data_IF_287630941228
#
_entry.id   IF_287630941228
#
_cell.length_a   1.000
_cell.length_b   1.000
_cell.length_c   1.000
_cell.angle_alpha   90.00
_cell.angle_beta   90.00
_cell.angle_gamma   90.00
#
_symmetry.space_group_name_H-M   'P 1'
#
loop_
_entity.id
_entity.type
_entity.pdbx_description
1 polymer ?
#
# COMPACT_ATOMS: atom_id res chain seq x y z
N UNK A 1 -13.84 24.67 2.00
CA UNK A 1 -12.83 24.34 1.18
C UNK A 1 -12.46 22.48 1.26
N UNK A 2 -13.46 21.90 1.84
CA UNK A 2 -14.27 20.62 1.41
C UNK A 2 -14.78 20.47 0.52
N UNK A 3 -15.95 21.26 -0.01
CA UNK A 3 -16.31 20.85 -1.00
C UNK A 3 -15.63 20.32 -2.48
N UNK A 4 -15.02 21.24 -2.79
CA UNK A 4 -14.07 21.32 -3.65
C UNK A 4 -13.32 19.76 -4.24
N UNK A 5 -12.59 18.87 -2.88
CA UNK A 5 -12.05 17.95 -2.67
C UNK A 5 -12.89 16.53 -2.89
N UNK A 6 -14.22 16.75 -2.67
CA UNK A 6 -15.31 15.81 -3.05
C UNK A 6 -14.79 14.52 -4.07
N UNK A 7 -15.05 15.07 -5.26
CA UNK A 7 -14.88 14.23 -6.03
C UNK A 7 -13.83 12.91 -6.13
N UNK A 8 -12.12 13.85 -5.83
CA UNK A 8 -11.00 13.04 -5.36
C UNK A 8 -11.33 12.61 -4.36
N UNK A 9 -11.66 12.59 -3.24
CA UNK A 9 -12.15 11.53 -1.94
C UNK A 9 -13.23 10.39 -2.70
N UNK A 10 -13.62 10.43 -3.59
CA UNK A 10 -14.37 9.69 -4.08
C UNK A 10 -13.53 8.61 -5.51
N UNK A 11 -13.23 8.89 -5.76
CA UNK A 11 -12.15 8.35 -7.20
C UNK A 11 -10.73 7.80 -6.06
N UNK A 12 -10.22 8.60 -5.47
CA UNK A 12 -9.48 7.88 -4.07
C UNK A 12 -10.24 6.20 -3.57
N UNK A 13 -11.22 6.49 -2.80
CA UNK A 13 -11.59 5.25 -2.17
C UNK A 13 -12.20 4.73 -3.02
N UNK A 14 -13.23 4.86 -4.47
CA UNK A 14 -13.01 3.58 -5.15
C UNK A 14 -11.95 3.00 -5.44
N UNK A 15 -10.81 3.50 -5.79
CA UNK A 15 -9.14 3.44 -6.39
C UNK A 15 -8.71 2.12 -5.03
N UNK A 16 -9.03 2.55 -3.68
CA UNK A 16 -8.76 2.05 -2.27
C UNK A 16 -9.59 0.71 -2.24
N UNK A 17 -10.66 0.82 -2.70
CA UNK A 17 -11.86 -0.26 -3.18
C UNK A 17 -11.45 -1.15 -3.22
N UNK A 18 -11.04 -0.85 -4.66
CA UNK A 18 -10.72 -1.94 -5.68
C UNK A 18 -9.02 -2.00 -5.74
N UNK A 19 -8.27 -1.61 -5.49
CA UNK A 19 -7.27 -2.09 -5.02
C UNK A 19 -7.14 -3.26 -3.72
N UNK A 20 -8.05 -2.93 -2.38
CA UNK A 20 -7.46 -4.22 -1.50
C UNK A 20 -8.38 -5.37 -1.86
N UNK A 21 -8.96 -5.31 -2.81
CA UNK A 21 -9.59 -6.56 -2.59
C UNK A 21 -8.85 -7.73 -4.34
N UNK A 22 -8.65 -9.07 -4.05
CA UNK A 22 -7.67 -9.66 -4.98
C UNK A 22 -8.68 -10.15 -6.73
N UNK A 23 -9.99 -10.69 -6.04
CA UNK A 23 -10.50 -10.78 -6.91
C UNK A 23 -10.81 -9.99 -8.14
N UNK A 24 -11.21 -8.29 -7.46
CA UNK A 24 -12.09 -7.52 -8.60
C UNK A 24 -10.40 -7.26 -9.32
N UNK A 25 -9.20 -7.12 -8.92
CA UNK A 25 -8.04 -7.09 -9.66
C UNK A 25 -7.77 -8.06 -10.80
N UNK A 26 -8.25 -9.36 -10.39
CA UNK A 26 -8.61 -10.30 -11.07
C UNK A 26 -9.21 -10.22 -12.47
N UNK A 27 -10.64 -9.97 -11.76
CA UNK A 27 -11.83 -9.82 -12.62
C UNK A 27 -11.26 -8.25 -13.36
N UNK A 28 -10.80 -7.13 -13.29
CA UNK A 28 -10.58 -6.03 -13.78
C UNK A 28 -9.22 -6.76 -15.16
N UNK A 29 -8.26 -7.04 -14.33
CA UNK A 29 -7.24 -7.95 -15.47
C UNK A 29 -7.73 -8.52 -16.63
N UNK A 30 -8.56 -9.28 -17.12
CA UNK A 30 -9.63 -10.45 -17.49
C UNK A 30 -10.31 -9.15 -18.46
N UNK A 31 -11.12 -8.32 -17.98
CA UNK A 31 -11.90 -7.94 -18.53
C UNK A 31 -11.08 -5.99 -19.73
N UNK A 32 -10.35 -5.94 -19.13
CA UNK A 32 -9.11 -5.24 -19.58
C UNK A 32 -8.63 -5.89 -20.96
N UNK A 33 -8.12 -7.24 -20.57
CA UNK A 33 -8.03 -7.75 -21.92
C UNK A 33 -8.69 -8.12 -22.83
N UNK A 34 -10.16 -8.52 -22.58
CA UNK A 34 -10.89 -8.45 -23.65
C UNK A 34 -11.63 -7.13 -24.44
N UNK A 35 -11.53 -6.31 -23.26
CA UNK A 35 -11.21 -4.77 -24.09
C UNK A 35 -10.86 -4.58 -24.79
N UNK A 36 -9.34 -4.33 -24.68
CA UNK A 36 -8.28 -4.19 -25.53
C UNK A 36 -7.94 -5.02 -26.66
N UNK A 37 -8.58 -6.62 -26.64
CA UNK A 37 -8.64 -6.79 -27.70
C UNK A 37 -9.47 -6.84 -28.92
N UNK A 38 -10.64 -6.50 -27.90
CA UNK A 38 -11.91 -5.57 -29.67
C UNK A 38 -11.54 -4.93 -29.49
N UNK A 39 -10.98 -3.38 -29.12
CA UNK A 39 -10.55 -2.56 -29.81
C UNK A 39 -9.48 -2.53 -30.62
N UNK A 40 -8.80 -3.53 -30.15
CA UNK A 40 -7.29 -3.75 -31.39
C UNK A 40 -7.78 -4.52 -32.52
N UNK A 41 -8.89 -5.57 -32.66
CA UNK A 41 -9.66 -6.22 -33.49
C UNK A 41 -10.37 -5.32 -34.53
N UNK A 42 -10.88 -4.37 -33.97
CA UNK A 42 -11.48 -3.15 -34.43
C UNK A 42 -10.33 -2.23 -35.53
N UNK A 43 -9.37 -1.82 -34.51
CA UNK A 43 -8.38 -0.95 -35.47
C UNK A 43 -7.33 -1.87 -36.48
N UNK A 44 -6.97 -2.74 -36.11
CA UNK A 44 -6.24 -3.90 -37.21
C UNK A 44 -6.62 -4.63 -38.05
N UNK A 45 -8.02 -4.96 -37.89
CA UNK A 45 -9.09 -5.63 -39.23
C UNK A 45 -8.48 -7.16 -38.50
N UNK A 46 -8.29 -7.49 -37.48
CA UNK A 46 -7.22 -8.77 -37.22
C UNK A 46 -8.76 -10.12 -36.34
N UNK A 47 -8.50 -11.27 -36.53
CA UNK A 47 -9.52 -12.27 -35.87
C UNK A 47 -9.46 -11.89 -34.26
N UNK A 48 -10.38 -12.11 -33.61
CA UNK A 48 -11.20 -11.86 -32.35
C UNK A 48 -9.87 -12.71 -31.46
N UNK A 49 -9.47 -13.83 -32.35
CA UNK A 49 -8.38 -14.82 -31.34
C UNK A 49 -7.08 -14.20 -31.54
N UNK A 50 -6.77 -13.56 -32.61
CA UNK A 50 -5.64 -13.28 -32.88
C UNK A 50 -5.33 -11.92 -31.90
N UNK A 51 -6.26 -11.41 -31.69
CA UNK A 51 -6.45 -10.03 -31.26
C UNK A 51 -6.11 -9.80 -30.01
N UNK A 52 -6.94 -11.06 -28.83
CA UNK A 52 -7.12 -11.25 -27.74
C UNK A 52 -5.67 -12.20 -27.20
N UNK A 53 -5.06 -12.78 -28.49
CA UNK A 53 -3.88 -13.47 -28.16
C UNK A 53 -2.68 -11.93 -27.98
N UNK A 54 -2.71 -11.16 -28.76
CA UNK A 54 -2.33 -10.13 -28.67
C UNK A 54 -2.01 -9.38 -27.51
N UNK A 55 -3.08 -8.97 -27.05
CA UNK A 55 -3.55 -8.32 -25.73
C UNK A 55 -3.25 -9.07 -24.54
N UNK A 56 -3.03 -10.39 -24.63
CA UNK A 56 -2.80 -11.55 -23.15
C UNK A 56 -0.81 -11.11 -23.46
N UNK A 57 -0.36 -11.24 -24.90
CA UNK A 57 1.22 -11.02 -24.80
C UNK A 57 1.60 -9.76 -24.48
N UNK A 58 0.88 -8.69 -24.92
CA UNK A 58 1.29 -7.56 -24.69
C UNK A 58 0.78 -7.31 -22.69
N UNK A 59 -0.10 -7.56 -21.98
CA UNK A 59 -0.74 -6.96 -21.20
C UNK A 59 0.14 -7.75 -20.06
N UNK A 60 0.93 -8.94 -20.39
CA UNK A 60 1.41 -9.79 -19.97
C UNK A 60 3.02 -9.41 -19.53
N UNK A 61 3.25 -8.63 -20.56
CA UNK A 61 4.87 -7.87 -21.18
C UNK A 61 5.36 -8.82 -21.38
N UNK A 62 5.33 -10.06 -21.75
CA UNK A 62 5.99 -11.18 -22.64
C UNK A 62 6.64 -10.36 -24.00
N UNK A 63 5.76 -9.79 -24.57
CA UNK A 63 5.62 -9.15 -25.93
C UNK A 63 6.72 -9.88 -27.29
N UNK A 64 6.07 -11.16 -27.59
CA UNK A 64 6.69 -12.26 -28.70
C UNK A 64 6.95 -11.63 -30.12
N UNK A 65 5.90 -10.53 -30.16
CA UNK A 65 6.69 -10.08 -31.43
C UNK A 65 5.50 -10.31 -32.57
N UNK A 66 4.91 -12.14 -32.27
CA UNK A 66 4.44 -12.20 -33.47
C UNK A 66 2.95 -11.42 -34.48
N UNK A 67 2.24 -10.49 -33.42
CA UNK A 67 1.47 -9.48 -33.67
C UNK A 67 1.72 -8.43 -32.95
N UNK A 68 1.69 -7.75 -33.99
CA UNK A 68 2.25 -6.11 -33.38
C UNK A 68 1.19 -5.04 -34.20
N UNK A 69 0.84 -3.79 -33.69
CA UNK A 69 0.12 -2.80 -34.21
C UNK A 69 0.43 -1.57 -35.53
N UNK A 70 0.60 -1.82 -36.75
CA UNK A 70 0.33 -1.19 -37.93
C UNK A 70 0.03 0.06 -38.08
N UNK A 71 -1.53 0.40 -37.85
CA UNK A 71 -2.07 1.25 -37.91
C UNK A 71 -1.83 2.52 -36.81
N UNK A 72 -2.31 3.99 -37.39
CA UNK A 72 -1.71 4.37 -36.04
C UNK A 72 -2.92 4.55 -35.14
N UNK A 73 -3.88 4.18 -35.02
CA UNK A 73 -4.75 3.73 -34.07
C UNK A 73 -4.51 2.61 -33.40
N UNK A 74 -3.93 1.03 -33.67
CA UNK A 74 -3.85 0.18 -33.20
C UNK A 74 -2.40 0.83 -32.01
N UNK A 75 -1.15 1.55 -32.59
CA UNK A 75 -0.08 1.68 -31.91
C UNK A 75 -0.70 2.81 -30.75
N UNK A 76 -1.54 3.54 -30.91
CA UNK A 76 -2.50 4.56 -29.86
C UNK A 76 -2.53 3.14 -28.93
N UNK A 77 -3.29 2.57 -29.06
CA UNK A 77 -4.15 1.41 -28.46
C UNK A 77 -3.17 0.79 -27.55
N UNK A 78 -1.97 0.13 -28.37
CA UNK A 78 -1.37 -0.16 -27.58
C UNK A 78 -0.48 0.90 -26.38
N UNK A 79 0.16 1.51 -27.19
CA UNK A 79 0.81 2.81 -26.04
C UNK A 79 0.19 2.88 -24.63
N UNK A 80 -1.33 2.97 -24.54
CA UNK A 80 -2.29 3.07 -23.83
C UNK A 80 -2.63 1.65 -22.80
N UNK A 81 -2.57 0.68 -23.64
CA UNK A 81 -2.34 -0.43 -22.64
C UNK A 81 -1.16 -1.05 -21.72
N UNK A 82 0.08 -0.79 -22.51
CA UNK A 82 0.92 -0.90 -21.88
C UNK A 82 2.01 0.22 -21.12
N UNK A 83 1.17 1.66 -20.92
CA UNK A 83 1.33 2.27 -19.80
C UNK A 83 0.42 2.00 -18.61
N UNK A 84 -0.94 1.19 -18.68
CA UNK A 84 -1.66 1.37 -17.73
C UNK A 84 -1.05 0.00 -17.59
N UNK A 85 -0.55 -1.17 -17.90
CA UNK A 85 0.09 -2.17 -16.98
C UNK A 85 1.21 -1.77 -16.33
N UNK A 86 1.99 -1.19 -16.83
CA UNK A 86 3.26 -0.19 -16.00
C UNK A 86 2.87 0.24 -14.94
N UNK A 87 1.95 1.28 -14.96
CA UNK A 87 1.72 2.21 -13.90
C UNK A 87 0.74 2.11 -12.97
N UNK A 88 -0.02 1.21 -13.41
CA UNK A 88 -1.50 0.79 -12.93
C UNK A 88 -1.50 -0.47 -12.30
N UNK A 89 -1.60 -1.32 -12.65
CA UNK A 89 -2.10 -2.69 -12.59
C UNK A 89 -0.85 -3.64 -12.24
N UNK A 90 0.64 -3.73 -12.57
CA UNK A 90 1.42 -4.32 -12.17
C UNK A 90 2.04 -4.03 -10.74
N UNK A 91 2.05 -2.67 -10.39
CA UNK A 91 1.82 -1.87 -9.07
C UNK A 91 1.41 -2.21 -7.90
N UNK A 92 -0.15 -2.53 -8.71
CA UNK A 92 -0.99 -2.86 -7.57
C UNK A 92 -0.82 -3.96 -6.93
N UNK A 93 -0.90 -4.78 -8.09
CA UNK A 93 -0.84 -6.44 -7.41
C UNK A 93 0.41 -6.61 -6.63
N UNK A 94 1.31 -6.02 -7.38
CA UNK A 94 2.71 -6.11 -6.18
C UNK A 94 2.85 -5.72 -5.36
N UNK A 95 1.86 -4.28 -4.48
CA UNK A 95 1.92 -4.01 -3.94
C UNK A 95 0.85 -4.92 -2.91
N UNK A 96 0.00 -5.35 -3.32
CA UNK A 96 -1.29 -6.32 -2.79
C UNK A 96 -0.48 -7.35 -1.88
N UNK A 97 0.24 -8.48 -3.08
CA UNK A 97 1.05 -9.40 -2.55
C UNK A 97 2.49 -8.94 -1.55
N UNK A 98 2.90 -8.02 -1.68
CA UNK A 98 4.12 -7.35 -0.92
C UNK A 98 3.39 -6.93 0.70
N UNK A 99 2.40 -6.44 0.34
CA UNK A 99 1.40 -6.28 2.03
C UNK A 99 1.36 -7.46 2.62
N UNK A 100 1.20 -8.88 1.95
CA UNK A 100 0.46 -9.80 2.39
C UNK A 100 2.02 -10.76 3.41
N UNK A 101 3.25 -10.98 2.64
CA UNK A 101 4.01 -10.99 2.87
C UNK A 101 4.97 -10.50 3.80
N UNK A 102 5.01 -9.29 3.92
CA UNK A 102 5.01 -8.30 4.65
C UNK A 102 4.60 -9.08 6.35
N UNK A 103 5.54 -9.61 7.06
CA UNK A 103 5.33 -10.26 8.28
C UNK A 103 5.74 -8.77 9.23
N UNK A 104 4.87 -8.41 9.86
CA UNK A 104 5.75 -6.87 10.61
C UNK A 104 6.08 -7.48 11.90
N UNK A 105 7.13 -7.74 11.93
CA UNK A 105 7.93 -8.39 13.15
C UNK A 105 8.44 -7.16 14.17
N UNK A 106 8.06 -6.33 13.98
CA UNK A 106 8.42 -4.76 15.15
C UNK A 106 6.68 -4.70 15.21
N UNK A 107 5.47 -4.88 14.85
CA UNK A 107 4.09 -4.70 14.93
C UNK A 107 4.02 -5.99 16.41
N UNK A 108 4.23 -5.11 17.36
CA UNK A 108 3.94 -6.20 18.93
C UNK A 108 2.70 -5.95 18.89
N UNK A 109 1.76 -7.49 19.20
CA UNK A 109 1.13 -7.59 18.75
C UNK A 109 0.13 -7.32 20.90
N UNK A 110 -1.26 -6.87 20.19
CA UNK A 110 -1.76 -5.74 21.84
C UNK A 110 -1.32 -7.12 22.66
N UNK A 111 -1.20 -8.42 22.64
CA UNK A 111 -1.08 -9.02 23.58
C UNK A 111 0.06 -9.41 24.41
N UNK A 112 1.08 -9.00 23.59
CA UNK A 112 2.73 -9.34 23.99
C UNK A 112 2.72 -7.51 24.48
N UNK A 113 1.93 -6.28 24.29
CA UNK A 113 1.97 -5.17 24.54
C UNK A 113 1.47 -5.78 26.16
N UNK A 114 0.42 -5.96 26.29
CA UNK A 114 -0.59 -6.22 27.71
C UNK A 114 0.45 -6.99 28.43
N UNK A 115 1.09 -7.91 27.69
CA UNK A 115 2.50 -8.64 28.94
C UNK A 115 3.67 -8.28 29.33
N UNK A 116 3.88 -7.12 28.04
CA UNK A 116 5.20 -6.63 28.33
C UNK A 116 4.62 -5.20 29.80
N UNK A 117 3.23 -4.41 29.82
CA UNK A 117 2.77 -3.24 30.49
C UNK A 117 2.88 -4.65 31.94
N UNK A 118 2.28 -5.61 31.87
CA UNK A 118 1.68 -6.49 33.16
C UNK A 118 3.22 -6.81 33.48
N UNK A 119 4.32 -7.08 33.09
CA UNK A 119 5.32 -7.24 33.92
C UNK A 119 6.12 -6.13 34.05
N UNK A 120 6.14 -5.06 33.37
CA UNK A 120 6.83 -3.66 33.87
C UNK A 120 5.47 -3.51 35.38
N UNK A 121 4.99 -3.40 35.42
CA UNK A 121 4.19 -3.64 37.02
C UNK A 121 4.72 -4.47 37.59
N UNK A 122 4.88 -5.82 37.27
CA UNK A 122 5.13 -6.67 38.32
C UNK A 122 6.84 -6.08 39.08
N UNK A 123 7.25 -6.24 37.76
CA UNK A 123 9.01 -5.70 38.37
C UNK A 123 8.81 -4.30 38.83
N UNK A 124 7.98 -3.50 39.03
CA UNK A 124 7.59 -1.85 39.87
C UNK A 124 7.52 -2.52 41.25
N UNK A 125 6.35 -3.30 41.01
CA UNK A 125 5.82 -3.48 42.61
C UNK A 125 6.84 -4.06 43.03
N UNK A 126 7.80 -5.39 42.21
CA UNK A 126 8.86 -5.64 43.32
C UNK A 126 10.22 -4.69 43.85
N UNK A 127 10.35 -3.65 42.89
CA UNK A 127 11.01 -3.33 43.25
C UNK A 127 10.70 -1.89 44.71
N UNK A 128 9.79 -1.17 44.11
CA UNK A 128 8.89 -0.97 45.41
C UNK A 128 8.97 -1.42 46.81
N UNK A 129 8.82 -2.88 47.09
CA UNK A 129 9.03 -3.84 48.13
C UNK A 129 10.65 -3.83 48.37
N UNK A 130 10.68 -4.15 47.46
CA UNK A 130 13.28 -4.04 48.11
C UNK A 130 13.16 -2.98 48.45
N UNK A 131 12.89 -1.52 47.75
CA UNK A 131 12.80 -0.30 48.39
C UNK A 131 12.44 -0.03 50.16
N UNK A 132 11.38 -0.22 50.15
CA UNK A 132 10.63 -0.52 51.33
C UNK A 132 11.35 -1.21 52.12
N UNK A 133 11.67 -2.73 52.48
CA UNK A 133 12.57 -3.27 52.78
C UNK A 133 14.37 -2.75 53.21
N UNK A 134 14.38 -1.99 52.35
CA UNK A 134 16.18 -1.35 52.85
C UNK A 134 15.53 0.09 53.11
N UNK A 135 14.69 0.71 53.49
CA UNK A 135 14.55 2.05 53.55
C UNK A 135 14.83 2.98 53.11
N UNK A 136 14.79 2.29 51.78
CA UNK A 136 15.41 3.45 50.40
C UNK A 136 14.25 3.85 49.61
N UNK A 137 14.09 5.75 49.90
CA UNK A 137 12.65 6.18 49.24
C UNK A 137 13.40 6.30 47.57
N UNK A 138 12.22 5.56 46.97
CA UNK A 138 12.41 5.36 45.71
C UNK A 138 12.04 6.77 44.93
N UNK A 139 12.78 7.57 43.83
CA UNK A 139 12.72 8.68 43.37
C UNK A 139 11.01 8.78 42.60
N UNK A 140 10.50 9.88 42.96
CA UNK A 140 8.95 9.59 42.32
C UNK A 140 9.76 10.05 40.57
N UNK A 141 9.11 9.13 39.95
CA UNK A 141 9.31 8.81 38.42
C UNK A 141 8.08 9.49 37.66
N UNK A 142 8.60 10.98 37.21
CA UNK A 142 7.91 12.12 36.33
C UNK A 142 7.31 11.33 35.69
N UNK A 143 5.67 11.55 35.16
CA UNK A 143 4.82 11.10 34.10
C UNK A 143 5.85 11.05 32.89
N UNK A 144 5.89 10.03 32.42
CA UNK A 144 6.62 10.32 30.80
C UNK A 144 5.76 11.41 30.14
N UNK A 145 6.72 12.35 29.76
CA UNK A 145 6.48 13.28 28.84
C UNK A 145 5.09 12.72 27.97
N UNK A 146 4.43 13.43 27.96
CA UNK A 146 3.50 12.39 27.11
C UNK A 146 4.31 12.80 25.56
N UNK A 147 4.16 11.77 24.95
CA UNK A 147 5.07 11.34 23.38
C UNK A 147 4.21 12.85 22.47
N UNK A 148 4.98 13.40 22.67
CA UNK A 148 5.07 14.53 21.42
C UNK A 148 5.02 14.03 20.64
N UNK A 149 3.63 14.86 19.86
CA UNK A 149 2.51 14.22 18.75
C UNK A 149 2.79 15.16 17.96
N UNK A 150 3.50 16.39 18.13
CA UNK A 150 4.66 17.49 16.95
C UNK A 150 5.07 16.69 15.81
N UNK A 151 4.97 16.95 14.64
CA UNK A 151 6.07 16.07 13.59
C UNK A 151 7.17 16.85 14.12
N UNK A 152 7.74 15.92 13.04
CA UNK A 152 9.56 15.50 13.11
C UNK A 152 10.19 16.74 13.36
N UNK A 153 10.01 17.58 12.21
CA UNK A 153 10.71 18.94 11.75
C UNK A 153 10.39 19.62 13.11
N UNK A 154 9.40 20.13 13.80
CA UNK A 154 8.76 20.47 14.77
C UNK A 154 9.62 20.10 16.43
N UNK A 155 9.75 18.83 16.43
CA UNK A 155 10.62 18.91 17.78
C UNK A 155 12.49 19.06 17.27
N UNK A 156 12.89 19.12 16.44
CA UNK A 156 14.02 19.78 15.95
C UNK A 156 14.20 21.21 16.24
N UNK A 157 13.03 22.37 15.91
CA UNK A 157 13.18 23.41 16.37
C UNK A 157 13.51 23.23 17.64
N UNK A 158 12.79 22.63 18.26
CA UNK A 158 12.83 22.99 20.22
C UNK A 158 13.82 22.75 20.52
N UNK A 159 14.64 21.36 20.33
CA UNK A 159 15.78 21.19 20.71
C UNK A 159 17.19 22.21 20.17
N UNK A 160 16.99 23.02 19.07
CA UNK A 160 18.14 24.52 19.31
C UNK A 160 17.67 25.68 19.93
N UNK A 161 16.85 25.88 20.49
CA UNK A 161 16.48 27.01 21.03
C UNK A 161 16.18 26.70 22.40
N UNK A 162 16.25 25.37 23.26
CA UNK A 162 16.61 24.71 24.61
C UNK A 162 18.53 24.43 24.65
N UNK A 163 19.15 25.39 23.64
CA UNK A 163 20.79 24.92 24.21
C UNK A 163 21.03 26.67 23.59
#
# INVERSE_FOLDING_TARGET
MDVLLLPFRWIYRGLVWFANSPRTLIISYLLMIVVAGVLYSHAEHKSAADSVWWAVVTASTVGYGDISPTSFAGRFLAALLISTMVLLVIPLITAHFASRLIVDDDAFEHAEQEELKADVRRLRALVEEMAARQGIVLPELDRPEPVSTAPPWERRRRRRRSR
#
